data_IF_245108472387
#
_entry.id   IF_245108472387
#
_cell.length_a   1.000
_cell.length_b   1.000
_cell.length_c   1.000
_cell.angle_alpha   90.00
_cell.angle_beta   90.00
_cell.angle_gamma   90.00
#
_symmetry.space_group_name_H-M   'P 1'
#
loop_
_entity.id
_entity.type
_entity.pdbx_description
1 polymer ?
#
# COMPACT_ATOMS: atom_id res chain seq x y z
N UNK A 1 -13.00 5.55 -11.86
CA UNK A 1 -14.29 4.35 -12.45
C UNK A 1 -13.29 3.11 -12.72
N UNK A 2 -13.39 2.21 -11.72
CA UNK A 2 -12.95 1.19 -12.67
C UNK A 2 -13.93 0.64 -13.17
N UNK A 3 -13.85 0.15 -14.40
CA UNK A 3 -14.45 -0.54 -16.03
C UNK A 3 -15.39 -1.37 -15.27
N UNK A 4 -16.35 -2.08 -15.45
CA UNK A 4 -17.05 -3.77 -15.43
C UNK A 4 -15.84 -4.49 -15.93
N UNK A 5 -14.97 -4.44 -16.67
CA UNK A 5 -14.09 -5.41 -17.13
C UNK A 5 -13.10 -5.59 -16.19
N UNK A 6 -13.04 -4.92 -15.63
CA UNK A 6 -11.59 -4.67 -13.97
C UNK A 6 -12.28 -5.64 -13.52
N UNK A 7 -13.77 -5.29 -12.59
CA UNK A 7 -14.05 -5.92 -11.66
C UNK A 7 -14.62 -7.65 -11.71
N UNK A 8 -14.95 -7.58 -13.38
CA UNK A 8 -14.84 -9.12 -13.43
C UNK A 8 -13.76 -9.80 -13.40
N UNK A 9 -12.42 -9.18 -13.92
CA UNK A 9 -11.14 -9.53 -13.73
C UNK A 9 -10.81 -9.86 -12.77
N UNK A 10 -10.79 -8.91 -11.37
CA UNK A 10 -10.57 -9.24 -9.90
C UNK A 10 -11.18 -10.14 -9.34
N UNK A 11 -12.43 -10.52 -10.12
CA UNK A 11 -13.71 -11.51 -9.45
C UNK A 11 -13.45 -12.44 -9.32
N UNK A 12 -13.08 -13.28 -11.00
CA UNK A 12 -12.54 -13.88 -11.57
C UNK A 12 -10.85 -14.02 -10.13
N UNK A 13 -9.59 -13.25 -10.56
CA UNK A 13 -8.32 -13.31 -10.13
C UNK A 13 -8.62 -13.89 -8.65
N UNK A 14 -9.33 -13.34 -8.37
CA UNK A 14 -9.90 -13.59 -6.42
C UNK A 14 -10.72 -14.76 -5.93
N UNK A 15 -11.55 -15.28 -6.92
CA UNK A 15 -12.39 -16.21 -6.93
C UNK A 15 -12.08 -17.60 -7.11
N UNK A 16 -12.69 -17.99 -8.66
CA UNK A 16 -11.99 -19.36 -9.17
C UNK A 16 -10.49 -19.41 -9.42
N UNK A 17 -9.54 -18.72 -9.87
CA UNK A 17 -8.64 -18.71 -10.62
C UNK A 17 -7.46 -19.10 -9.17
N UNK A 18 -7.87 -17.57 -8.11
CA UNK A 18 -6.91 -18.36 -6.88
C UNK A 18 -7.33 -20.04 -6.41
N UNK A 19 -8.31 -20.35 -6.55
CA UNK A 19 -9.01 -21.15 -6.17
C UNK A 19 -8.14 -22.95 -6.75
N UNK A 20 -7.89 -22.09 -7.85
CA UNK A 20 -7.14 -23.47 -9.09
C UNK A 20 -5.69 -23.03 -8.50
N UNK A 21 -5.21 -21.82 -8.48
CA UNK A 21 -3.77 -21.62 -8.35
C UNK A 21 -2.99 -21.89 -7.35
N UNK A 22 -3.77 -21.83 -6.35
CA UNK A 22 -2.95 -21.89 -4.48
C UNK A 22 -3.44 -22.91 -3.76
N UNK A 23 -2.65 -23.65 -3.15
CA UNK A 23 -3.35 -24.46 -1.75
C UNK A 23 -4.74 -23.85 -1.16
N UNK A 24 -5.37 -25.25 -0.73
CA UNK A 24 -6.64 -25.31 -0.52
C UNK A 24 -6.95 -24.25 0.76
N UNK A 25 -6.17 -24.30 1.89
CA UNK A 25 -6.00 -23.42 2.50
C UNK A 25 -5.90 -21.98 2.55
N UNK A 26 -5.08 -20.95 2.00
CA UNK A 26 -5.15 -19.92 1.51
C UNK A 26 -6.40 -19.32 0.72
N UNK A 27 -7.37 -20.19 -0.03
CA UNK A 27 -8.37 -20.12 -0.89
C UNK A 27 -9.51 -20.32 0.22
N UNK A 28 -9.40 -20.34 0.96
CA UNK A 28 -10.21 -21.17 2.68
C UNK A 28 -9.72 -19.57 3.61
N UNK A 29 -8.84 -18.80 3.63
CA UNK A 29 -8.40 -18.00 4.55
C UNK A 29 -8.87 -16.40 4.06
N UNK A 30 -9.82 -16.54 2.40
CA UNK A 30 -10.25 -15.19 2.11
C UNK A 30 -11.48 -14.97 2.27
N UNK A 31 -11.66 -14.18 3.23
CA UNK A 31 -13.09 -13.50 3.71
C UNK A 31 -14.24 -13.35 2.63
N UNK A 32 -15.42 -14.12 2.65
CA UNK A 32 -16.63 -13.80 1.80
C UNK A 32 -16.30 -12.33 0.70
N UNK A 33 -16.97 -12.38 -0.43
CA UNK A 33 -16.63 -10.94 -1.01
C UNK A 33 -15.50 -10.23 -1.14
N UNK A 34 -14.17 -10.77 -1.02
CA UNK A 34 -12.79 -10.04 -0.83
C UNK A 34 -12.41 -9.65 -1.87
N UNK A 35 -12.72 -9.83 -3.01
CA UNK A 35 -12.54 -9.22 -4.91
C UNK A 35 -13.75 -7.30 -4.32
N UNK A 36 -14.79 -7.89 -3.81
CA UNK A 36 -15.63 -6.72 -4.21
C UNK A 36 -15.17 -5.81 -3.27
N UNK A 37 -14.53 -6.41 -2.09
CA UNK A 37 -14.10 -5.48 -0.85
C UNK A 37 -12.82 -5.13 -1.16
N UNK A 38 -11.87 -5.83 -2.13
CA UNK A 38 -10.81 -5.09 -2.44
C UNK A 38 -10.84 -4.35 -3.75
N UNK A 39 -12.18 -4.14 -4.46
CA UNK A 39 -12.12 -3.07 -5.65
C UNK A 39 -12.95 -2.18 -5.07
N UNK A 40 -13.82 -1.90 -3.77
CA UNK A 40 -13.96 -1.17 -3.16
C UNK A 40 -13.00 0.14 -2.23
N UNK A 41 -12.36 -0.69 -2.11
CA UNK A 41 -10.89 -0.04 -1.20
C UNK A 41 -10.40 0.80 -2.08
N UNK A 42 -9.98 0.13 -3.72
CA UNK A 42 -9.25 0.35 -4.46
C UNK A 42 -10.13 2.11 -5.40
N UNK A 43 -11.34 1.62 -5.20
CA UNK A 43 -12.13 2.68 -5.55
C UNK A 43 -12.27 3.74 -4.49
N UNK A 44 -12.01 3.99 -3.14
CA UNK A 44 -12.22 4.77 -2.45
C UNK A 44 -10.81 5.26 -2.89
N UNK A 45 -9.73 4.58 -2.31
CA UNK A 45 -8.06 5.19 -2.70
C UNK A 45 -7.99 6.06 -3.73
N UNK A 46 -8.71 5.77 -5.08
CA UNK A 46 -8.69 6.43 -6.05
C UNK A 46 -9.66 7.53 -6.35
N UNK A 47 -10.18 7.53 -5.41
CA UNK A 47 -11.32 9.05 -5.50
C UNK A 47 -10.76 10.02 -4.75
N UNK A 48 -9.86 9.78 -3.84
CA UNK A 48 -9.26 10.34 -2.36
C UNK A 48 -7.96 11.17 -3.66
N UNK A 49 -7.13 10.58 -4.20
CA UNK A 49 -6.27 11.37 -4.93
C UNK A 49 -6.21 11.31 -6.47
N UNK A 50 -5.52 12.62 -7.47
CA UNK A 50 -5.59 12.85 -8.46
C UNK A 50 -4.81 11.73 -9.04
N UNK A 51 -5.20 10.58 -9.31
CA UNK A 51 -4.59 9.62 -10.21
C UNK A 51 -4.78 9.37 -12.01
N UNK A 52 -5.42 10.19 -12.14
CA UNK A 52 -6.03 10.35 -13.51
C UNK A 52 -4.59 10.24 -14.76
N UNK A 53 -3.44 10.92 -14.32
CA UNK A 53 -2.65 11.06 -14.80
C UNK A 53 -1.31 10.17 -14.04
N UNK A 54 -1.52 9.52 -13.15
CA UNK A 54 -0.52 8.79 -12.84
C UNK A 54 -0.21 7.73 -13.19
N UNK A 55 0.91 7.39 -13.72
CA UNK A 55 1.49 6.43 -15.01
C UNK A 55 0.88 4.97 -14.16
N UNK A 56 1.51 4.73 -13.05
CA UNK A 56 1.21 3.25 -12.58
C UNK A 56 0.12 3.15 -12.12
N UNK A 57 -0.72 3.74 -11.42
CA UNK A 57 -2.53 3.63 -11.59
C UNK A 57 -3.09 3.19 -13.00
N UNK A 58 -2.51 3.92 -13.99
CA UNK A 58 -2.40 3.40 -15.03
C UNK A 58 -2.24 2.03 -15.44
N UNK A 59 -1.10 1.78 -15.62
CA UNK A 59 -0.45 0.38 -15.25
C UNK A 59 -1.40 -0.86 -14.63
N UNK A 60 -1.72 -0.38 -13.51
CA UNK A 60 -2.20 -1.32 -12.71
C UNK A 60 -3.82 -1.54 -13.35
N UNK A 61 -4.24 -0.94 -14.29
CA UNK A 61 -5.56 -0.89 -15.05
C UNK A 61 -5.16 -1.30 -16.54
N UNK A 62 -3.95 -1.61 -16.66
CA UNK A 62 -3.72 -2.44 -18.20
C UNK A 62 -3.99 -1.54 -19.34
N UNK A 63 -4.18 0.37 -18.93
CA UNK A 63 -3.76 0.74 -19.55
C UNK A 63 -2.54 1.77 -20.16
N UNK A 64 -2.77 1.71 -21.36
CA UNK A 64 -1.28 2.41 -22.10
C UNK A 64 -0.92 3.48 -21.21
N UNK A 65 0.56 3.48 -20.79
CA UNK A 65 1.06 4.50 -20.06
C UNK A 65 2.84 4.65 -20.88
N UNK A 66 3.34 5.77 -20.64
CA UNK A 66 4.66 5.90 -20.74
C UNK A 66 5.59 4.74 -19.57
N UNK A 67 6.33 4.18 -19.75
CA UNK A 67 7.41 3.07 -18.67
C UNK A 67 7.30 4.51 -17.47
N UNK A 68 7.52 4.02 -16.43
CA UNK A 68 7.79 5.05 -15.08
C UNK A 68 9.28 4.59 -14.80
N UNK A 69 10.33 5.45 -15.45
CA UNK A 69 11.79 4.69 -15.01
C UNK A 69 11.92 4.32 -13.70
N UNK A 70 13.10 3.31 -14.05
CA UNK A 70 13.85 2.40 -12.26
C UNK A 70 14.31 3.69 -11.56
N UNK A 71 13.91 4.18 -10.11
CA UNK A 71 14.76 4.75 -9.07
C UNK A 71 15.70 3.51 -8.46
N UNK A 72 16.69 4.78 -8.28
CA UNK A 72 17.59 3.92 -7.04
C UNK A 72 16.99 3.43 -5.89
N UNK A 73 16.96 2.21 -5.20
CA UNK A 73 16.24 1.71 -4.30
C UNK A 73 17.65 1.56 -3.25
N UNK A 74 17.90 2.36 -2.12
CA UNK A 74 18.26 2.06 -1.09
C UNK A 74 18.13 1.27 0.00
N UNK A 75 18.53 -0.44 0.54
CA UNK A 75 18.08 -1.15 1.18
C UNK A 75 18.78 -1.16 2.37
N UNK A 76 18.26 -0.84 3.88
CA UNK A 76 19.39 -0.16 4.90
C UNK A 76 18.66 -2.05 5.83
N UNK A 77 19.46 -2.35 6.34
CA UNK A 77 19.48 -3.51 7.43
C UNK A 77 19.87 -2.13 8.76
N UNK A 78 18.65 -2.08 9.28
CA UNK A 78 18.65 -1.40 10.66
C UNK A 78 17.27 -1.17 11.31
N UNK A 79 17.00 -0.67 12.93
CA UNK A 79 16.04 -0.74 13.70
C UNK A 79 15.36 0.44 13.01
N UNK A 80 14.09 0.35 13.21
CA UNK A 80 13.22 1.63 12.31
C UNK A 80 13.38 3.08 13.13
N UNK A 81 13.12 2.73 14.15
CA UNK A 81 12.94 3.88 14.90
C UNK A 81 14.26 4.92 15.15
N UNK A 82 14.87 4.37 15.11
CA UNK A 82 16.85 4.81 15.05
C UNK A 82 17.06 5.08 14.31
N UNK A 83 17.02 4.76 12.89
CA UNK A 83 17.09 5.00 11.24
C UNK A 83 16.37 6.28 11.11
N UNK A 84 15.08 6.17 11.27
CA UNK A 84 14.35 7.43 11.41
C UNK A 84 14.88 8.36 11.60
N UNK A 85 15.20 8.68 13.08
CA UNK A 85 15.58 9.41 14.23
C UNK A 85 17.09 10.07 13.69
N UNK A 86 17.90 9.14 13.42
CA UNK A 86 19.08 9.73 12.74
C UNK A 86 19.30 10.53 11.36
N UNK A 87 18.21 10.38 10.48
CA UNK A 87 18.07 11.10 9.53
C UNK A 87 18.00 12.75 10.01
N UNK A 88 18.75 13.72 8.77
CA UNK A 88 18.38 15.08 8.75
C UNK A 88 17.04 15.22 8.91
N UNK A 89 16.90 16.78 9.43
CA UNK A 89 15.10 17.17 8.87
C UNK A 89 14.93 17.24 7.73
N UNK A 90 13.81 17.02 7.20
CA UNK A 90 13.60 17.48 5.64
C UNK A 90 13.79 16.10 4.87
N UNK A 91 14.42 14.60 4.87
CA UNK A 91 14.78 13.98 4.41
C UNK A 91 13.68 13.33 3.46
N UNK A 92 12.77 13.04 4.09
CA UNK A 92 11.60 12.39 3.08
C UNK A 92 10.20 13.39 3.01
N UNK A 93 9.91 12.45 1.65
CA UNK A 93 8.38 13.20 1.04
C UNK A 93 7.39 12.62 1.41
N UNK A 94 7.87 11.18 2.03
CA UNK A 94 6.52 10.98 2.70
C UNK A 94 6.65 9.28 3.38
N UNK A 95 6.03 8.32 3.59
CA UNK A 95 6.36 7.31 4.22
C UNK A 95 5.15 6.17 3.91
N UNK A 96 5.44 5.00 3.64
CA UNK A 96 5.01 3.89 3.74
C UNK A 96 5.37 3.01 4.29
N UNK A 97 4.24 2.74 5.76
CA UNK A 97 4.69 1.48 6.75
C UNK A 97 3.22 0.13 6.56
N UNK A 98 3.93 -0.77 6.01
CA UNK A 98 3.37 -1.93 5.66
C UNK A 98 3.47 -2.69 7.28
N UNK A 99 2.29 -2.63 7.92
CA UNK A 99 2.47 -3.90 9.21
C UNK A 99 3.23 -3.58 10.04
N UNK A 100 4.33 -2.64 10.05
CA UNK A 100 5.02 -2.36 11.53
C UNK A 100 4.55 -2.24 12.51
N UNK A 101 3.15 -1.77 12.68
CA UNK A 101 2.14 -1.43 13.68
C UNK A 101 1.95 -2.47 14.53
N UNK A 102 2.01 -3.74 13.78
CA UNK A 102 0.78 -4.92 14.25
C UNK A 102 1.73 -6.04 15.20
N UNK A 103 1.11 -5.69 16.14
CA UNK A 103 1.50 -6.86 17.43
C UNK A 103 3.02 -5.80 17.90
N UNK A 104 3.29 -4.58 17.36
CA UNK A 104 4.18 -3.55 18.64
C UNK A 104 3.51 -3.21 19.85
N UNK A 105 4.60 -3.36 20.68
CA UNK A 105 3.89 -2.93 22.08
C UNK A 105 3.16 -1.37 21.89
N UNK A 106 2.46 -0.76 23.14
CA UNK A 106 1.77 0.52 23.00
C UNK A 106 2.74 1.78 23.00
N UNK A 107 2.21 2.35 22.35
CA UNK A 107 2.81 3.60 22.05
C UNK A 107 3.90 3.30 20.90
N UNK A 108 4.47 2.01 20.68
CA UNK A 108 5.03 2.44 19.33
C UNK A 108 4.40 2.93 17.73
N UNK A 109 3.30 3.23 17.72
CA UNK A 109 2.95 3.84 16.46
C UNK A 109 3.07 5.35 16.82
N UNK A 110 2.84 5.84 17.95
CA UNK A 110 3.52 7.62 18.02
C UNK A 110 4.49 7.77 18.08
N UNK A 111 5.65 6.72 18.60
CA UNK A 111 7.30 7.13 18.53
C UNK A 111 7.22 7.19 17.19
N UNK A 112 7.03 6.08 16.35
CA UNK A 112 7.11 6.46 15.06
C UNK A 112 6.62 7.38 13.96
N UNK A 113 5.51 7.83 14.25
CA UNK A 113 4.81 8.62 13.50
C UNK A 113 5.34 10.35 13.83
N UNK A 114 6.36 10.13 15.73
CA UNK A 114 6.80 11.08 15.89
C UNK A 114 8.64 11.42 15.25
N UNK A 115 8.78 10.21 15.17
CA UNK A 115 10.48 10.24 14.39
C UNK A 115 10.00 10.43 12.87
N UNK A 116 9.16 9.65 12.13
CA UNK A 116 8.63 10.49 11.01
C UNK A 116 8.16 11.75 10.60
N UNK A 117 7.47 12.53 11.58
CA UNK A 117 7.26 14.21 11.43
C UNK A 117 8.59 15.07 11.35
N UNK A 118 9.68 14.45 12.22
CA UNK A 118 11.20 15.15 12.51
C UNK A 118 11.97 15.08 11.33
N UNK A 119 11.54 14.00 10.55
CA UNK A 119 12.54 13.64 9.46
C UNK A 119 11.50 13.84 8.01
N UNK A 120 10.56 14.40 8.16
CA UNK A 120 9.43 14.85 6.82
C UNK A 120 9.85 16.57 6.42
N UNK A 121 9.84 16.44 4.82
CA UNK A 121 9.08 17.46 3.95
C UNK A 121 8.08 18.48 4.86
N UNK A 122 8.04 19.04 4.15
CA UNK A 122 6.43 20.23 4.24
C UNK A 122 5.50 19.34 3.74
N UNK A 123 4.83 18.76 4.14
CA UNK A 123 3.49 18.45 2.64
C UNK A 123 3.84 16.77 2.78
N UNK A 124 5.07 16.21 3.53
CA UNK A 124 5.09 14.78 3.32
C UNK A 124 3.99 13.74 3.64
N UNK A 125 3.27 12.76 3.03
CA UNK A 125 1.98 11.86 3.43
C UNK A 125 3.00 10.76 4.36
N UNK A 126 2.32 10.01 5.30
CA UNK A 126 2.39 8.94 5.86
C UNK A 126 1.10 7.95 5.42
N UNK A 127 1.90 7.15 5.01
CA UNK A 127 0.73 5.92 4.49
C UNK A 127 0.65 4.54 5.66
N UNK A 128 -0.37 4.27 6.53
CA UNK A 128 -0.27 3.22 7.10
C UNK A 128 -1.08 1.92 6.66
N UNK A 129 -0.65 0.64 6.52
CA UNK A 129 -1.38 -0.46 6.47
C UNK A 129 -1.47 -1.67 7.80
N UNK A 130 -2.21 -1.30 8.00
CA UNK A 130 -2.66 -2.45 9.16
C UNK A 130 -3.49 -3.47 9.04
N UNK A 131 -3.85 -4.42 10.10
CA UNK A 131 -4.43 -5.73 10.09
C UNK A 131 -5.75 -5.50 10.58
N UNK A 132 -5.59 -4.01 11.40
CA UNK A 132 -7.18 -3.13 11.88
C UNK A 132 -7.41 -4.63 13.13
N UNK A 133 -7.43 -4.61 13.94
CA UNK A 133 -7.60 -4.77 15.35
C UNK A 133 -8.41 -3.77 16.38
#
# INVERSE_FOLDING_TARGET
MAGRRFRGALALAFGPALRLAYRGELAHALPPHFAAELSSRLERGFAIHPNRRNPLARALFGLPTAPTPAREVEVHAAEVLDYVRKQPPRSFDGFAFSNITDGAPAGFRDQLLAAARGASRAGAVAVFRTLGL
#
